data_IF_752781393444
#
_entry.id   IF_752781393444
#
_cell.length_a   1.000
_cell.length_b   1.000
_cell.length_c   1.000
_cell.angle_alpha   90.00
_cell.angle_beta   90.00
_cell.angle_gamma   90.00
#
_symmetry.space_group_name_H-M   'P 1'
#
loop_
_entity.id
_entity.type
_entity.pdbx_description
1 polymer ?
#
# COMPACT_ATOMS: atom_id res chain seq x y z
N UNK A 1 15.48 -19.58 0.98
CA UNK A 1 15.73 -18.33 1.93
C UNK A 1 14.09 -18.25 2.20
N UNK A 2 13.44 -18.45 3.12
CA UNK A 2 11.53 -18.42 3.47
C UNK A 2 11.06 -17.00 3.29
N UNK A 3 12.18 -15.72 3.62
CA UNK A 3 11.70 -14.63 3.56
C UNK A 3 11.41 -14.20 2.02
N UNK A 4 12.55 -14.49 0.57
CA UNK A 4 12.18 -14.52 -0.56
C UNK A 4 11.30 -15.14 -1.14
N UNK A 5 10.76 -16.45 -0.60
CA UNK A 5 9.68 -17.06 -1.21
C UNK A 5 8.35 -15.89 -0.67
N UNK A 6 8.58 -15.77 0.51
CA UNK A 6 7.34 -15.00 0.92
C UNK A 6 7.02 -13.82 0.14
N UNK A 7 8.25 -12.98 -0.30
CA UNK A 7 8.01 -11.88 -0.85
C UNK A 7 7.39 -12.44 -2.47
N UNK A 8 7.69 -13.61 -3.33
CA UNK A 8 7.37 -14.01 -4.51
C UNK A 8 5.72 -14.12 -4.27
N UNK A 9 5.64 -14.89 -2.98
CA UNK A 9 4.03 -15.05 -2.80
C UNK A 9 3.04 -14.01 -2.57
N UNK A 10 3.64 -12.62 -2.36
CA UNK A 10 2.87 -11.82 -2.38
C UNK A 10 2.94 -11.12 -3.67
N UNK A 11 3.74 -10.93 -4.48
CA UNK A 11 3.77 -10.30 -5.70
C UNK A 11 2.74 -11.32 -6.21
N UNK A 12 3.02 -12.44 -6.09
CA UNK A 12 1.62 -13.42 -6.84
C UNK A 12 0.19 -13.11 -6.83
N UNK A 13 -0.01 -12.93 -5.12
CA UNK A 13 -1.05 -12.11 -4.34
C UNK A 13 -1.62 -11.29 -4.89
N UNK A 14 -0.82 -10.13 -4.96
CA UNK A 14 -1.23 -8.77 -5.58
C UNK A 14 -1.92 -9.08 -6.79
N UNK A 15 -1.00 -9.48 -7.63
CA UNK A 15 -1.42 -9.61 -9.26
C UNK A 15 -3.03 -10.98 -9.52
N UNK A 16 -3.08 -11.95 -8.45
CA UNK A 16 -4.42 -11.88 -8.53
C UNK A 16 -5.01 -11.62 -7.77
N UNK A 17 -4.77 -10.63 -6.52
CA UNK A 17 -6.33 -9.57 -6.60
C UNK A 17 -6.18 -8.78 -7.44
N UNK A 18 -5.46 -8.47 -8.46
CA UNK A 18 -5.60 -7.24 -9.30
C UNK A 18 -6.42 -8.26 -10.52
N UNK A 19 -6.17 -9.34 -10.67
CA UNK A 19 -7.12 -9.94 -12.03
C UNK A 19 -8.25 -10.37 -10.99
N UNK A 20 -9.06 -10.48 -10.26
CA UNK A 20 -10.04 -10.92 -9.19
C UNK A 20 -10.01 -12.42 -9.05
N UNK A 21 -8.76 -12.83 -8.91
CA UNK A 21 -8.65 -14.41 -8.77
C UNK A 21 -8.61 -14.46 -7.54
N UNK A 22 -9.76 -14.08 -6.29
CA UNK A 22 -9.28 -13.85 -4.71
C UNK A 22 -9.71 -14.96 -4.22
N UNK A 23 -9.93 -16.30 -5.08
CA UNK A 23 -9.04 -17.26 -4.10
C UNK A 23 -7.66 -17.96 -4.11
N UNK A 24 -7.57 -17.50 -5.54
CA UNK A 24 -5.56 -17.78 -5.78
C UNK A 24 -4.83 -17.22 -4.94
N UNK A 25 -5.57 -15.67 -4.66
CA UNK A 25 -4.53 -14.53 -3.87
C UNK A 25 -4.69 -15.01 -2.88
N UNK A 26 -5.85 -15.69 -1.78
CA UNK A 26 -5.67 -15.99 -0.33
C UNK A 26 -4.73 -17.33 -0.20
N UNK A 27 -5.04 -18.24 -1.30
CA UNK A 27 -4.04 -19.15 -1.25
C UNK A 27 -2.67 -18.41 -0.99
N UNK A 28 -2.24 -17.56 -1.71
CA UNK A 28 -0.62 -17.07 -1.18
C UNK A 28 -1.10 -16.51 -0.04
N UNK A 29 -1.73 -15.66 0.46
CA UNK A 29 -1.62 -15.03 2.14
C UNK A 29 -1.12 -16.08 2.50
N UNK A 30 -2.64 -17.52 3.10
CA UNK A 30 -2.07 -18.25 4.11
C UNK A 30 -0.82 -19.08 3.83
N UNK A 31 -0.16 -19.10 2.68
CA UNK A 31 1.53 -19.74 2.30
C UNK A 31 1.91 -18.66 2.90
N UNK A 32 1.81 -17.57 2.73
CA UNK A 32 2.65 -16.33 3.67
C UNK A 32 2.65 -16.72 5.02
N UNK A 33 1.49 -16.73 5.63
CA UNK A 33 1.04 -16.78 6.62
C UNK A 33 1.99 -18.34 7.95
N UNK A 34 1.83 -19.42 6.78
CA UNK A 34 2.41 -20.64 7.00
C UNK A 34 3.64 -20.42 7.53
N UNK A 35 4.60 -20.14 5.99
CA UNK A 35 5.79 -19.75 6.30
C UNK A 35 6.41 -18.91 7.61
N UNK A 36 5.52 -17.73 7.95
CA UNK A 36 5.94 -17.57 8.94
C UNK A 36 5.64 -17.70 10.74
N UNK A 37 4.80 -18.99 10.30
CA UNK A 37 4.66 -19.67 11.81
C UNK A 37 5.44 -20.85 12.01
N UNK A 38 6.20 -21.19 10.40
CA UNK A 38 6.96 -22.23 10.62
C UNK A 38 8.78 -22.45 10.42
N UNK A 39 8.39 -21.15 10.42
CA UNK A 39 10.09 -20.76 10.04
C UNK A 39 10.78 -19.97 11.49
N UNK A 40 12.04 -20.10 11.94
CA UNK A 40 12.56 -19.85 12.54
C UNK A 40 13.33 -17.82 12.19
N UNK A 41 12.90 -16.99 12.32
CA UNK A 41 13.56 -15.79 11.90
C UNK A 41 14.50 -15.20 12.94
N UNK A 42 14.67 -16.13 13.89
CA UNK A 42 15.36 -15.13 15.01
C UNK A 42 16.91 -14.45 14.61
N UNK A 43 17.79 -15.17 13.48
CA UNK A 43 18.77 -14.91 12.84
C UNK A 43 18.57 -13.49 12.29
N UNK A 44 17.27 -13.26 11.14
CA UNK A 44 16.82 -12.43 10.48
C UNK A 44 16.59 -10.99 11.60
N UNK A 45 16.08 -11.47 12.40
CA UNK A 45 15.60 -10.57 13.32
C UNK A 45 16.29 -9.56 14.02
N UNK A 46 17.53 -10.64 14.46
CA UNK A 46 19.18 -10.01 14.99
C UNK A 46 19.80 -9.53 14.64
N UNK A 47 19.58 -9.46 13.11
CA UNK A 47 20.39 -9.14 11.97
C UNK A 47 19.75 -7.87 11.05
N UNK A 48 18.93 -7.22 12.03
CA UNK A 48 17.69 -5.83 11.72
C UNK A 48 16.59 -6.29 10.78
N UNK A 49 16.57 -7.26 10.09
CA UNK A 49 15.07 -7.97 9.25
C UNK A 49 14.07 -8.38 9.87
N UNK A 50 13.15 -7.24 10.41
CA UNK A 50 12.00 -7.38 10.75
C UNK A 50 11.07 -8.84 10.06
N UNK A 51 11.33 -9.90 9.71
CA UNK A 51 10.88 -10.82 8.73
C UNK A 51 9.42 -11.09 9.33
N UNK A 52 9.12 -11.28 10.53
CA UNK A 52 7.90 -11.99 10.79
C UNK A 52 6.73 -10.90 10.53
N UNK A 53 6.87 -9.34 10.57
CA UNK A 53 6.22 -8.02 10.81
C UNK A 53 5.81 -8.05 9.46
N UNK A 54 6.94 -7.79 8.29
CA UNK A 54 7.20 -7.45 6.61
C UNK A 54 6.11 -9.05 6.04
N UNK A 55 5.90 -9.89 6.63
CA UNK A 55 5.51 -11.32 6.51
C UNK A 55 3.92 -11.26 6.58
N UNK A 56 3.54 -10.70 8.02
CA UNK A 56 2.26 -10.47 8.13
C UNK A 56 1.62 -8.71 7.59
N UNK A 57 2.27 -7.79 7.60
CA UNK A 57 1.84 -6.72 6.34
C UNK A 57 2.05 -7.23 4.92
N UNK A 58 2.73 -8.11 4.48
CA UNK A 58 2.40 -8.67 3.24
C UNK A 58 1.23 -9.35 3.20
N UNK A 59 0.78 -10.00 3.70
CA UNK A 59 -0.38 -10.69 3.76
C UNK A 59 -1.64 -10.08 3.53
N UNK A 60 -1.79 -8.51 4.73
CA UNK A 60 -2.46 -7.79 5.33
C UNK A 60 -2.88 -7.14 3.96
N UNK A 61 -1.90 -6.69 2.83
CA UNK A 61 -1.96 -5.90 1.75
C UNK A 61 -2.39 -6.61 1.12
N UNK A 62 -2.09 -7.60 0.34
CA UNK A 62 -2.83 -8.68 -0.84
C UNK A 62 -4.27 -8.91 -0.31
N UNK A 63 -4.83 -8.80 1.26
CA UNK A 63 -6.09 -9.16 1.55
C UNK A 63 -6.92 -7.82 1.31
N UNK A 64 -5.85 -6.18 1.87
CA UNK A 64 -7.01 -5.32 1.79
C UNK A 64 -7.07 -5.03 0.14
N UNK A 65 -5.93 -5.26 -0.65
CA UNK A 65 -6.77 -5.72 -2.72
C UNK A 65 -7.46 -6.51 -2.57
N UNK A 66 -8.13 -7.82 -2.05
CA UNK A 66 -8.66 -9.04 -2.44
C UNK A 66 -10.17 -7.88 -2.30
N UNK A 67 -10.28 -7.24 -0.75
CA UNK A 67 -11.24 -6.87 -0.48
C UNK A 67 -11.84 -5.47 -1.07
N UNK A 68 -10.80 -4.49 -1.51
CA UNK A 68 -10.91 -3.75 -2.64
C UNK A 68 -11.63 -3.75 -3.71
N UNK A 69 -10.83 -4.83 -4.16
CA UNK A 69 -11.69 -5.79 -5.65
C UNK A 69 -12.85 -6.15 -5.86
N UNK A 70 -13.39 -6.77 -4.40
CA UNK A 70 -14.73 -7.36 -4.14
C UNK A 70 -15.29 -5.76 -3.88
N UNK A 71 -15.15 -4.45 -3.64
CA UNK A 71 -16.12 -3.82 -3.17
C UNK A 71 -16.87 -3.55 -1.77
N UNK A 72 -15.53 -4.45 -0.80
CA UNK A 72 -15.65 -4.89 0.36
C UNK A 72 -14.86 -3.55 1.44
N UNK A 73 -14.90 -2.07 1.16
CA UNK A 73 -13.88 -1.24 1.36
C UNK A 73 -13.76 -0.81 2.42
N UNK A 74 -14.64 -1.25 3.60
CA UNK A 74 -14.55 -1.64 5.44
C UNK A 74 -13.95 -2.53 5.48
N UNK A 75 -13.76 -3.81 5.13
CA UNK A 75 -12.21 -4.73 5.22
C UNK A 75 -11.34 -4.08 4.64
N UNK A 76 -11.06 -3.52 3.18
CA UNK A 76 -10.07 -3.43 3.02
C UNK A 76 -8.99 -2.38 3.81
N UNK A 77 -9.88 -0.79 4.29
CA UNK A 77 -9.63 -0.19 5.16
C UNK A 77 -9.00 -0.69 6.23
N UNK A 78 -9.57 -1.60 7.19
CA UNK A 78 -9.57 -2.20 8.30
C UNK A 78 -8.17 -3.02 7.95
N UNK A 79 -7.78 -4.17 6.90
CA UNK A 79 -6.58 -4.39 6.70
C UNK A 79 -5.55 -3.46 6.72
N UNK A 80 -5.61 -2.43 5.53
CA UNK A 80 -4.53 -1.61 5.73
C UNK A 80 -4.18 -0.54 7.04
N UNK A 81 -5.09 -0.24 7.31
CA UNK A 81 -4.68 0.79 8.81
C UNK A 81 -3.77 -0.51 9.44
N UNK A 82 -4.38 -2.06 9.76
CA UNK A 82 -3.22 -2.31 10.67
C UNK A 82 -1.80 -3.27 10.14
N UNK A 83 -2.32 -3.12 8.30
CA UNK A 83 -0.52 -2.95 7.78
C UNK A 83 0.03 -1.56 8.10
N UNK A 84 -0.81 -0.26 7.95
CA UNK A 84 0.20 0.60 8.58
C UNK A 84 0.80 0.88 9.84
N UNK A 85 -0.43 -0.09 10.97
CA UNK A 85 0.35 0.13 12.41
C UNK A 85 1.45 -0.98 12.62
N UNK A 86 1.88 -1.61 11.04
CA UNK A 86 3.25 -2.69 11.29
C UNK A 86 4.28 -1.77 10.90
N UNK A 87 3.77 -0.63 9.63
CA UNK A 87 4.44 0.12 9.05
C UNK A 87 5.05 0.81 9.79
N UNK A 88 4.33 1.90 10.70
CA UNK A 88 4.88 2.71 11.45
C UNK A 88 5.58 1.86 12.70
N UNK A 89 5.60 1.10 13.38
CA UNK A 89 6.11 0.41 13.92
C UNK A 89 7.86 -0.47 13.64
N UNK A 90 7.78 -0.02 12.94
CA UNK A 90 9.20 -0.76 11.97
C UNK A 90 10.28 0.73 12.39
N UNK A 91 11.26 0.05 12.69
CA UNK A 91 12.34 0.75 12.99
C UNK A 91 12.98 1.40 11.40
N UNK A 92 13.27 2.92 11.37
CA UNK A 92 14.28 3.82 10.22
C UNK A 92 14.70 2.62 9.58
N UNK A 93 15.15 2.68 8.42
CA UNK A 93 16.12 2.09 7.25
C UNK A 93 16.55 3.17 6.22
N UNK A 94 17.45 2.67 5.53
CA UNK A 94 17.45 3.31 3.91
C UNK A 94 18.13 1.89 3.21
N UNK A 95 17.66 1.15 2.12
CA UNK A 95 16.36 1.35 1.95
C UNK A 95 15.18 1.15 2.84
N UNK A 96 14.31 1.85 2.77
CA UNK A 96 12.69 1.09 3.50
C UNK A 96 12.47 -0.34 3.65
N UNK A 97 12.10 -0.77 4.84
CA UNK A 97 11.67 -2.28 4.75
C UNK A 97 10.37 -2.86 3.56
N UNK A 98 9.82 -1.48 3.37
CA UNK A 98 8.85 -1.83 2.57
C UNK A 98 8.83 -0.69 1.29
N UNK A 99 8.68 -1.67 0.12
CA UNK A 99 8.77 -0.39 -1.33
C UNK A 99 8.56 0.74 -1.35
N UNK A 100 7.08 0.76 -0.76
CA UNK A 100 6.26 1.77 -0.87
C UNK A 100 5.11 1.74 -0.02
N UNK A 101 4.65 3.53 0.25
CA UNK A 101 4.01 3.62 1.55
C UNK A 101 2.50 2.87 1.76
N UNK A 102 2.18 2.27 2.76
CA UNK A 102 1.08 1.48 3.17
C UNK A 102 -0.08 2.23 2.90
N UNK A 103 0.17 4.01 3.49
CA UNK A 103 -0.86 4.99 3.62
C UNK A 103 -0.82 5.53 2.44
N UNK A 104 -0.49 5.09 1.16
CA UNK A 104 -0.45 5.43 -0.65
C UNK A 104 -1.95 4.68 -0.78
N UNK A 105 -2.22 2.91 -0.55
CA UNK A 105 -3.17 2.42 -0.85
C UNK A 105 -4.70 2.70 0.26
N UNK A 106 -3.96 2.81 1.54
CA UNK A 106 -5.17 3.43 2.43
C UNK A 106 -5.89 4.63 1.76
N UNK A 107 -5.15 5.70 1.41
CA UNK A 107 -6.08 7.05 0.87
C UNK A 107 -6.56 6.89 -0.26
N UNK A 108 -6.24 5.77 -1.38
CA UNK A 108 -7.06 5.45 -2.29
C UNK A 108 -8.59 4.67 -1.84
N UNK A 109 -8.55 3.67 -0.85
CA UNK A 109 -9.33 3.33 -0.50
C UNK A 109 -10.56 4.10 0.41
N UNK A 110 -10.01 5.25 1.27
CA UNK A 110 -10.50 6.36 1.65
C UNK A 110 -11.13 7.00 0.59
N UNK A 111 -10.34 7.36 -0.71
CA UNK A 111 -11.08 7.92 -1.36
C UNK A 111 -12.74 7.47 -2.40
N UNK A 112 -12.34 5.97 -2.76
CA UNK A 112 -13.37 4.80 -3.09
C UNK A 112 -14.84 5.09 -1.79
N UNK A 113 -13.93 4.92 -0.88
CA UNK A 113 -15.13 5.31 -0.04
C UNK A 113 -15.87 6.55 0.39
N UNK A 114 -15.34 7.72 -0.67
CA UNK A 114 -16.25 9.14 -0.35
C UNK A 114 -15.72 9.82 1.03
N UNK A 115 -14.52 9.47 1.94
CA UNK A 115 -13.68 9.73 2.77
C UNK A 115 -12.85 10.67 2.41
N UNK A 116 -13.34 12.14 1.58
CA UNK A 116 -12.32 12.67 1.10
C UNK A 116 -11.10 13.03 2.36
N UNK A 117 -11.64 13.71 3.28
CA UNK A 117 -11.07 14.43 4.50
C UNK A 117 -9.24 13.03 4.97
N UNK A 118 -10.24 12.27 4.77
CA UNK A 118 -8.94 10.96 5.45
C UNK A 118 -8.19 10.36 4.31
N UNK A 119 -8.51 10.52 3.10
CA UNK A 119 -8.12 9.93 1.64
C UNK A 119 -6.69 11.37 1.44
N UNK A 120 -7.21 12.62 1.81
CA UNK A 120 -6.38 14.00 1.75
C UNK A 120 -5.19 13.56 3.01
N UNK A 121 -5.37 13.48 4.09
CA UNK A 121 -4.34 13.35 5.16
C UNK A 121 -3.42 12.36 4.98
N UNK A 122 -4.11 11.11 4.49
CA UNK A 122 -3.01 10.00 3.82
C UNK A 122 -1.84 10.30 2.93
N UNK A 123 -2.84 11.01 2.28
CA UNK A 123 -1.86 11.44 0.84
C UNK A 123 -0.59 12.46 1.39
N UNK A 124 -0.68 13.47 2.06
CA UNK A 124 -0.22 14.70 2.51
C UNK A 124 0.67 14.07 3.69
N UNK A 125 0.47 12.85 4.59
CA UNK A 125 1.57 12.01 5.25
C UNK A 125 2.40 11.52 4.47
N UNK A 126 1.95 10.81 3.53
CA UNK A 126 3.16 10.05 2.33
C UNK A 126 3.97 11.50 1.72
N UNK A 127 3.43 12.25 1.53
CA UNK A 127 4.21 13.52 0.90
C UNK A 127 5.16 14.23 1.87
N UNK A 128 5.12 14.27 3.33
CA UNK A 128 5.74 14.80 4.44
C UNK A 128 7.18 13.69 4.20
N UNK A 129 7.18 12.42 4.24
CA UNK A 129 7.80 11.60 4.24
C UNK A 129 8.90 11.06 3.09
N UNK A 130 8.08 11.20 1.66
CA UNK A 130 8.53 11.16 0.59
C UNK A 130 7.83 12.39 -0.17
N UNK A 131 8.34 13.56 -0.33
CA UNK A 131 8.12 14.91 -0.69
C UNK A 131 7.18 14.52 -2.60
N UNK A 132 8.16 13.88 -3.42
CA UNK A 132 8.10 13.82 -5.00
C UNK A 132 7.62 12.41 -5.10
N UNK A 133 6.77 11.84 -3.84
CA UNK A 133 6.04 10.86 -4.53
C UNK A 133 4.85 10.68 -5.45
N UNK A 134 4.94 10.77 -6.54
CA UNK A 134 4.23 10.84 -7.93
C UNK A 134 2.36 10.24 -7.70
N UNK A 135 2.72 9.08 -7.06
CA UNK A 135 1.50 8.36 -6.75
C UNK A 135 0.32 9.20 -5.81
N UNK A 136 1.32 9.74 -4.21
CA UNK A 136 0.86 10.35 -3.40
C UNK A 136 -0.20 11.48 -3.70
N UNK A 137 1.06 12.43 -4.88
CA UNK A 137 0.70 13.89 -5.70
C UNK A 137 -0.39 13.50 -6.47
N UNK A 138 -0.38 12.80 -7.01
CA UNK A 138 -2.26 12.24 -8.14
C UNK A 138 -3.11 11.80 -7.48
N UNK A 139 -2.69 11.02 -6.02
CA UNK A 139 -4.05 10.63 -4.95
C UNK A 139 -4.27 12.24 -4.42
N UNK A 140 -3.53 13.10 -4.29
CA UNK A 140 -4.01 14.21 -3.44
C UNK A 140 -4.72 15.33 -4.72
N UNK A 141 -4.09 15.31 -5.58
CA UNK A 141 -4.61 16.52 -6.52
C UNK A 141 -5.86 15.56 -6.77
N UNK A 142 -6.39 14.65 -7.11
CA UNK A 142 -7.81 13.78 -7.25
C UNK A 142 -8.73 14.12 -6.47
N UNK A 143 -8.57 13.97 -4.95
CA UNK A 143 -9.08 14.36 -3.59
C UNK A 143 -9.46 16.16 -3.64
N UNK A 144 -8.39 17.00 -4.23
CA UNK A 144 -9.03 18.26 -4.28
C UNK A 144 -9.52 18.33 -5.48
N UNK A 145 -9.49 17.76 -6.44
CA UNK A 145 -10.50 17.78 -7.54
C UNK A 145 -11.99 17.60 -7.43
N UNK A 146 -12.26 16.49 -6.31
CA UNK A 146 -13.69 16.09 -5.81
C UNK A 146 -14.35 17.27 -5.13
N UNK A 147 -13.11 17.33 -4.16
CA UNK A 147 -13.61 18.53 -2.80
C UNK A 147 -13.79 19.39 -3.35
N UNK A 148 -13.10 20.31 -4.88
CA UNK A 148 -13.42 21.57 -5.43
C UNK A 148 -12.47 22.56 -5.26
N UNK A 149 -11.44 22.24 -4.77
CA UNK A 149 -10.13 23.24 -4.12
C UNK A 149 -9.21 23.23 -5.35
N UNK A 150 -9.82 23.52 -6.61
CA UNK A 150 -8.86 23.86 -7.93
C UNK A 150 -7.47 24.24 -8.02
N UNK A 151 -7.46 25.23 -6.77
CA UNK A 151 -6.07 25.83 -6.94
C UNK A 151 -4.94 25.16 -6.07
N UNK A 152 -5.39 24.15 -5.03
CA UNK A 152 -5.01 23.22 -4.58
C UNK A 152 -3.99 22.04 -5.47
N UNK A 153 -5.31 21.33 -6.32
CA UNK A 153 -5.59 20.39 -7.53
C UNK A 153 -4.32 20.94 -8.47
N UNK A 154 -4.02 22.15 -9.06
CA UNK A 154 -2.98 22.58 -10.05
C UNK A 154 -1.61 22.91 -9.54
N UNK A 155 -1.54 23.12 -8.37
CA UNK A 155 -0.43 22.62 -7.54
C UNK A 155 -0.11 21.24 -7.58
N UNK A 156 -0.87 20.24 -6.94
CA UNK A 156 -0.17 19.45 -7.08
C UNK A 156 -0.03 18.66 -8.37
N UNK A 157 -0.89 19.17 -9.32
CA UNK A 157 -0.66 18.55 -10.96
C UNK A 157 1.20 19.21 -11.28
N UNK A 158 1.32 20.57 -10.89
CA UNK A 158 2.55 21.00 -11.94
C UNK A 158 3.75 19.70 -10.79
N UNK A 159 3.44 19.37 -9.22
CA UNK A 159 4.28 18.68 -8.62
C UNK A 159 4.46 17.28 -9.51
N UNK A 160 3.41 16.87 -9.47
CA UNK A 160 2.86 15.61 -10.25
C UNK A 160 3.77 15.25 -11.74
N UNK A 161 3.49 16.06 -12.36
CA UNK A 161 4.19 16.46 -13.81
C UNK A 161 5.74 16.60 -13.69
N UNK A 162 6.57 16.86 -12.67
CA UNK A 162 7.48 17.06 -12.76
C UNK A 162 8.19 15.97 -12.11
N UNK A 163 7.19 15.25 -11.05
CA UNK A 163 7.71 13.85 -10.11
C UNK A 163 7.53 12.61 -11.01
N UNK A 164 6.58 12.76 -12.12
CA UNK A 164 6.34 11.17 -12.87
C UNK A 164 6.85 11.12 -14.52
N UNK A 165 7.79 10.02 -13.88
CA UNK A 165 8.29 9.51 -15.51
C UNK A 165 7.52 8.36 -16.16
N UNK A 166 6.68 8.22 -16.10
CA UNK A 166 5.34 6.83 -16.82
C UNK A 166 4.20 7.75 -17.92
N UNK A 167 3.71 6.62 -18.22
CA UNK A 167 2.91 7.13 -18.85
C UNK A 167 1.67 7.91 -18.09
N UNK A 168 0.63 9.15 -18.11
CA UNK A 168 -0.32 9.75 -17.36
C UNK A 168 -1.04 8.78 -17.45
N UNK A 169 -1.71 8.10 -18.33
CA UNK A 169 -3.08 7.08 -18.02
C UNK A 169 -3.05 5.78 -17.66
N UNK A 170 -1.16 5.47 -16.95
CA UNK A 170 -1.08 4.37 -15.79
C UNK A 170 -1.89 4.25 -14.45
N UNK A 171 -2.35 5.44 -13.96
CA UNK A 171 -2.41 6.14 -12.62
C UNK A 171 -3.98 6.03 -13.06
N UNK A 172 -4.51 4.85 -10.99
CA UNK A 172 -5.76 4.79 -11.24
C UNK A 172 -5.98 4.41 -10.00
N UNK A 173 -7.06 4.87 -9.30
CA UNK A 173 -7.43 4.48 -8.06
C UNK A 173 -7.45 2.78 -7.36
N UNK A 174 -7.86 2.15 -8.48
CA UNK A 174 -7.16 0.90 -8.34
C UNK A 174 -5.75 0.62 -8.06
N UNK A 175 -4.78 1.06 -8.91
CA UNK A 175 -3.59 0.75 -8.45
C UNK A 175 -2.96 1.63 -7.56
N UNK A 176 -3.15 2.68 -6.89
CA UNK A 176 -2.57 3.40 -6.02
C UNK A 176 -2.41 2.15 -4.58
#
# INVERSE_FOLDING_TARGET
>A
MPYVEATWRYARGVAFAAKGASEAARAETAAIRKLAAETDFSTETAGGLPAPDLLELSALIVEARIAQRQGNLREARNKLEAAVAIEDGLAYMEPAYWYYPVRQTLGAVHMAMGEHEAAAAAFEHVLKQTPNNAWALWGLREVFRRTGRAADAEEMDARFKAAWVGAPDFLGIERL
#
